data_IF_809852223132
#
_entry.id   IF_809852223132
#
_cell.length_a   1.000
_cell.length_b   1.000
_cell.length_c   1.000
_cell.angle_alpha   90.00
_cell.angle_beta   90.00
_cell.angle_gamma   90.00
#
_symmetry.space_group_name_H-M   'P 1'
#
loop_
_entity.id
_entity.type
_entity.pdbx_description
1 polymer ?
#
# COMPACT_ATOMS: atom_id res chain seq x y z
N UNK A 1 -85.45 -42.63 14.01
CA UNK A 1 -85.52 -43.08 12.81
C UNK A 1 -85.36 -42.17 11.90
N UNK A 2 -84.76 -42.37 10.56
CA UNK A 2 -83.81 -41.10 9.51
C UNK A 2 -82.70 -40.67 9.78
N UNK A 3 -81.62 -41.35 9.55
CA UNK A 3 -80.30 -41.10 8.44
C UNK A 3 -79.84 -40.33 7.70
N UNK A 4 -78.44 -40.87 7.69
CA UNK A 4 -77.66 -40.10 6.69
C UNK A 4 -77.14 -38.59 7.18
N UNK A 5 -75.68 -38.48 7.64
CA UNK A 5 -74.48 -38.89 6.81
C UNK A 5 -73.85 -37.48 6.44
N UNK A 6 -72.34 -37.35 7.07
CA UNK A 6 -71.44 -37.53 5.59
C UNK A 6 -70.05 -37.01 6.71
N UNK A 7 -68.66 -37.88 6.17
CA UNK A 7 -67.34 -38.00 6.30
C UNK A 7 -66.66 -36.24 6.13
N UNK A 8 -65.63 -36.03 6.61
CA UNK A 8 -64.83 -34.98 6.31
C UNK A 8 -63.72 -35.33 6.91
N UNK A 9 -62.65 -35.89 6.17
CA UNK A 9 -61.39 -35.81 5.90
C UNK A 9 -60.30 -35.31 7.10
N UNK A 10 -59.57 -35.88 7.60
CA UNK A 10 -58.21 -35.09 8.09
C UNK A 10 -57.08 -34.19 7.31
N UNK A 11 -57.12 -33.53 7.34
CA UNK A 11 -56.06 -32.56 6.53
C UNK A 11 -55.19 -32.49 7.61
N UNK A 12 -53.62 -33.05 7.23
CA UNK A 12 -52.21 -33.21 7.33
C UNK A 12 -51.90 -31.66 6.88
N UNK A 13 -51.71 -30.90 7.86
CA UNK A 13 -50.85 -29.48 7.46
C UNK A 13 -48.99 -29.97 7.46
N UNK A 14 -48.64 -30.53 6.72
CA UNK A 14 -47.26 -30.65 6.33
C UNK A 14 -46.40 -29.38 6.17
N UNK A 15 -45.83 -28.79 7.23
CA UNK A 15 -45.52 -27.39 7.34
C UNK A 15 -43.99 -27.76 6.42
N UNK A 16 -43.61 -27.53 4.83
CA UNK A 16 -42.38 -27.45 4.17
C UNK A 16 -41.88 -26.25 4.87
N UNK A 17 -40.97 -26.23 5.82
CA UNK A 17 -39.76 -25.14 6.36
C UNK A 17 -38.64 -25.16 4.72
N UNK A 18 -38.99 -24.03 3.96
CA UNK A 18 -38.10 -23.57 2.72
C UNK A 18 -37.09 -22.90 3.69
N UNK A 19 -36.29 -23.32 3.57
CA UNK A 19 -35.19 -22.90 4.41
C UNK A 19 -34.34 -22.63 3.04
N UNK A 20 -34.66 -21.09 2.49
CA UNK A 20 -33.85 -20.29 1.43
C UNK A 20 -32.42 -20.09 2.47
N UNK A 21 -31.47 -20.95 1.93
CA UNK A 21 -29.74 -20.33 2.58
C UNK A 21 -29.71 -19.23 1.23
N UNK A 22 -29.47 -18.32 1.68
CA UNK A 22 -28.93 -17.17 0.85
C UNK A 22 -27.67 -17.09 1.18
N UNK A 23 -26.71 -17.92 0.21
CA UNK A 23 -25.49 -17.83 0.14
C UNK A 23 -25.47 -16.82 -0.79
N UNK A 24 -25.32 -15.57 0.32
CA UNK A 24 -24.52 -14.50 -0.08
C UNK A 24 -22.75 -14.69 -0.11
N UNK A 25 -23.09 -14.72 -1.43
CA UNK A 25 -21.20 -15.11 -2.35
C UNK A 25 -21.03 -13.67 -2.09
N UNK A 26 -20.13 -13.74 -0.64
CA UNK A 26 -19.33 -12.61 -0.76
C UNK A 26 -18.02 -12.39 -1.77
N UNK A 27 -18.63 -12.04 -3.10
CA UNK A 27 -17.57 -11.76 -3.99
C UNK A 27 -16.12 -11.12 -3.63
N UNK A 28 -15.29 -12.17 -3.52
CA UNK A 28 -13.94 -11.47 -3.16
C UNK A 28 -13.81 -10.78 -4.82
N UNK A 29 -13.15 -9.55 -4.74
CA UNK A 29 -13.60 -9.09 -6.28
C UNK A 29 -11.93 -9.72 -6.05
N UNK A 30 -11.49 -10.71 -7.17
CA UNK A 30 -10.60 -11.24 -7.70
C UNK A 30 -10.40 -11.19 -8.54
N UNK A 31 -10.32 -9.84 -8.95
CA UNK A 31 -10.04 -9.14 -10.70
C UNK A 31 -8.92 -8.73 -10.20
N UNK A 32 -8.08 -8.81 -11.85
CA UNK A 32 -6.92 -8.02 -11.87
C UNK A 32 -6.71 -6.64 -11.50
N UNK A 33 -6.32 -6.02 -10.81
CA UNK A 33 -5.91 -4.67 -10.89
C UNK A 33 -5.78 -4.10 -11.88
N UNK A 34 -6.46 -2.99 -12.08
CA UNK A 34 -6.26 -2.43 -13.55
C UNK A 34 -5.87 -0.65 -13.40
N UNK A 35 -5.26 -0.26 -14.66
CA UNK A 35 -4.64 1.39 -14.91
C UNK A 35 -6.72 1.70 -15.23
N UNK A 36 -6.42 2.79 -14.65
CA UNK A 36 -7.20 4.08 -14.82
C UNK A 36 -7.16 5.09 -15.70
N UNK A 37 -8.32 5.52 -16.23
CA UNK A 37 -7.50 6.88 -17.31
C UNK A 37 -6.72 7.66 -17.06
N UNK A 38 -6.62 7.73 -15.43
CA UNK A 38 -5.93 8.97 -14.80
C UNK A 38 -4.32 8.39 -14.36
N UNK A 39 -4.00 7.24 -15.27
CA UNK A 39 -2.81 6.34 -14.99
C UNK A 39 -2.08 5.41 -13.95
N UNK A 40 -3.39 5.14 -13.17
CA UNK A 40 -2.37 4.62 -12.37
C UNK A 40 -3.41 3.51 -11.92
N UNK A 41 -3.16 2.26 -11.07
CA UNK A 41 -3.67 1.13 -10.89
C UNK A 41 -4.59 1.32 -9.95
N UNK A 42 -6.05 1.02 -10.13
CA UNK A 42 -7.23 1.57 -9.17
C UNK A 42 -7.96 0.41 -8.63
N UNK A 43 -8.79 -0.16 -7.78
CA UNK A 43 -10.21 -0.79 -7.59
C UNK A 43 -10.03 -0.09 -5.84
N UNK A 44 -11.52 -0.60 -5.67
CA UNK A 44 -12.21 -0.12 -4.26
C UNK A 44 -11.43 -0.16 -3.34
N UNK A 45 -11.04 0.51 -2.84
CA UNK A 45 -10.28 0.52 -1.37
C UNK A 45 -8.27 1.20 -1.94
N UNK A 46 -8.35 0.67 -3.18
CA UNK A 46 -6.62 0.65 -3.51
C UNK A 46 -6.16 0.79 -4.45
N UNK A 47 -5.54 2.26 -4.44
CA UNK A 47 -5.06 2.71 -5.81
C UNK A 47 -3.15 2.48 -5.30
N UNK A 48 -2.58 2.21 -6.24
CA UNK A 48 -1.05 1.98 -6.44
C UNK A 48 -0.41 2.93 -7.77
N UNK A 49 -0.49 3.85 -7.09
CA UNK A 49 0.72 5.04 -8.41
C UNK A 49 2.35 4.42 -8.46
N UNK A 50 2.41 4.55 -9.53
CA UNK A 50 4.08 4.96 -10.23
C UNK A 50 4.30 5.40 -10.83
N UNK A 51 4.78 6.63 -10.14
CA UNK A 51 6.31 7.59 -10.65
C UNK A 51 4.89 8.68 -11.05
N UNK A 52 3.76 8.88 -10.95
CA UNK A 52 2.35 9.95 -10.48
C UNK A 52 2.90 11.19 -10.32
N UNK A 53 4.11 11.37 -9.33
CA UNK A 53 4.83 12.05 -8.30
C UNK A 53 6.16 11.94 -9.21
N UNK A 54 7.28 13.33 -9.23
CA UNK A 54 8.51 13.11 -9.21
C UNK A 54 9.32 13.28 -7.47
N UNK A 55 10.12 13.15 -7.43
CA UNK A 55 10.94 14.03 -6.41
C UNK A 55 11.40 15.15 -6.27
N UNK A 56 11.29 15.80 -4.87
CA UNK A 56 11.46 17.23 -4.94
C UNK A 56 13.16 17.28 -5.49
N UNK A 57 13.38 18.10 -6.08
CA UNK A 57 15.14 19.21 -5.89
C UNK A 57 15.52 19.09 -5.30
N UNK A 58 15.48 19.43 -3.98
CA UNK A 58 16.16 19.47 -2.45
C UNK A 58 15.92 18.13 -1.28
N UNK A 59 14.66 18.22 -1.97
CA UNK A 59 14.10 16.83 -0.78
C UNK A 59 13.98 15.85 -1.28
N UNK A 60 15.33 15.05 -1.57
CA UNK A 60 15.07 13.81 -2.10
C UNK A 60 14.49 12.63 -1.58
N UNK A 61 13.86 12.53 -0.12
CA UNK A 61 12.90 11.67 0.70
C UNK A 61 11.64 12.25 1.20
N UNK A 62 11.35 13.16 -0.08
CA UNK A 62 10.15 14.46 1.09
C UNK A 62 8.96 13.07 0.81
N UNK A 63 9.17 12.24 0.62
CA UNK A 63 7.83 10.87 1.32
C UNK A 63 6.60 11.01 0.65
N UNK A 64 6.66 11.35 -1.18
CA UNK A 64 5.53 11.87 -1.99
C UNK A 64 6.10 11.01 -3.64
N UNK A 65 6.90 10.97 -3.93
CA UNK A 65 7.19 9.80 -5.27
C UNK A 65 7.32 8.62 -5.20
N UNK A 66 7.75 8.15 -6.60
CA UNK A 66 8.25 6.73 -6.32
C UNK A 66 6.84 5.91 -6.81
N UNK A 67 6.87 4.33 -6.38
CA UNK A 67 5.99 3.85 -6.10
C UNK A 67 5.10 4.13 -5.34
N UNK A 68 3.79 4.20 -5.00
CA UNK A 68 2.95 4.88 -4.07
C UNK A 68 2.14 4.27 -3.84
N UNK A 69 1.36 3.40 -2.27
CA UNK A 69 0.13 3.10 -2.12
C UNK A 69 -0.59 3.66 -1.40
N UNK A 70 -1.90 4.08 -1.48
CA UNK A 70 -3.36 4.63 -1.05
C UNK A 70 -4.22 3.63 -0.71
N UNK A 71 -4.27 3.00 0.71
CA UNK A 71 -4.67 2.15 1.11
C UNK A 71 -6.09 2.80 2.05
N UNK A 72 -7.03 2.09 1.68
CA UNK A 72 -8.50 2.49 2.47
C UNK A 72 -8.19 4.12 2.60
N UNK A 73 -7.87 5.10 1.58
CA UNK A 73 -7.93 6.47 1.53
C UNK A 73 -6.84 6.84 2.56
N UNK A 74 -5.42 6.22 2.69
CA UNK A 74 -4.58 6.55 3.53
C UNK A 74 -3.02 6.37 2.92
N UNK A 75 -2.63 7.49 2.64
CA UNK A 75 -1.51 7.02 2.39
C UNK A 75 -0.30 6.42 2.85
N UNK A 76 0.18 4.86 2.45
CA UNK A 76 0.57 4.30 3.61
C UNK A 76 2.34 3.85 3.29
N UNK A 77 2.15 3.81 1.79
CA UNK A 77 3.54 3.60 1.24
C UNK A 77 3.50 4.12 -0.01
N UNK A 78 5.02 4.64 -0.05
CA UNK A 78 5.45 5.35 -1.06
C UNK A 78 7.27 5.27 -0.91
N UNK A 79 7.69 6.12 -1.99
CA UNK A 79 9.54 6.15 -2.06
C UNK A 79 9.88 4.75 -2.68
N UNK A 80 8.81 3.99 -3.54
CA UNK A 80 9.37 2.87 -4.38
C UNK A 80 10.03 3.12 -5.30
N UNK A 81 11.46 2.61 -5.10
CA UNK A 81 12.63 3.01 -5.89
C UNK A 81 13.96 2.36 -6.26
N UNK A 82 14.57 2.44 -6.59
CA UNK A 82 16.18 1.82 -6.71
C UNK A 82 16.66 3.03 -6.12
N UNK A 83 17.23 2.73 -4.51
CA UNK A 83 18.33 3.61 -3.71
C UNK A 83 19.23 2.92 -3.53
N UNK A 84 20.47 4.27 -2.77
CA UNK A 84 21.85 3.37 -2.58
C UNK A 84 22.14 3.18 -1.08
N UNK A 85 21.09 3.53 -0.29
CA UNK A 85 21.36 3.37 1.39
C UNK A 85 20.12 2.30 1.63
N UNK A 86 19.97 1.60 2.40
CA UNK A 86 19.03 0.89 3.03
C UNK A 86 17.65 1.89 3.60
N UNK A 87 17.99 2.85 4.19
CA UNK A 87 16.98 3.77 4.91
C UNK A 87 17.45 5.16 4.32
N UNK A 88 17.42 5.24 3.07
CA UNK A 88 17.57 6.85 2.66
C UNK A 88 17.37 8.37 3.61
N UNK A 89 18.17 8.92 3.71
CA UNK A 89 18.17 10.40 4.31
C UNK A 89 17.56 11.46 3.37
N UNK A 90 17.12 12.49 3.52
CA UNK A 90 16.71 14.42 2.94
C UNK A 90 17.43 14.23 1.60
N UNK A 91 18.62 13.79 1.93
CA UNK A 91 19.97 14.79 0.86
C UNK A 91 20.47 13.53 0.09
N UNK A 92 20.47 11.96 0.53
CA UNK A 92 20.70 10.88 0.10
C UNK A 92 20.73 10.91 -1.16
N UNK A 93 21.06 10.20 -2.51
CA UNK A 93 21.23 10.51 -3.92
C UNK A 93 19.66 9.59 -4.67
N UNK A 94 18.85 10.65 -5.00
CA UNK A 94 17.94 9.72 -6.39
C UNK A 94 18.44 9.79 -7.30
N UNK A 95 18.07 8.72 -8.21
CA UNK A 95 17.85 9.06 -9.85
C UNK A 95 17.12 9.91 -10.41
N UNK A 96 17.43 10.12 -11.67
CA UNK A 96 16.52 11.28 -12.13
C UNK A 96 15.22 10.36 -12.73
N UNK A 97 14.34 10.89 -13.12
CA UNK A 97 13.26 10.31 -14.09
C UNK A 97 13.67 10.66 -15.66
N UNK A 98 13.65 10.09 -16.81
CA UNK A 98 14.09 9.50 -17.88
C UNK A 98 12.82 10.20 -18.52
N UNK A 99 12.25 8.44 -18.42
CA UNK A 99 10.84 8.37 -18.62
C UNK A 99 9.53 7.83 -18.10
N UNK A 100 8.91 7.70 -18.30
CA UNK A 100 7.30 7.32 -17.77
C UNK A 100 6.16 7.04 -18.87
N UNK A 101 6.08 5.76 -19.28
CA UNK A 101 5.15 5.28 -19.81
C UNK A 101 4.12 4.00 -19.34
N UNK A 102 2.86 5.06 -20.17
CA UNK A 102 1.73 3.73 -19.63
C UNK A 102 1.20 2.75 -20.84
N UNK A 103 1.65 1.56 -21.03
CA UNK A 103 1.70 0.64 -22.01
C UNK A 103 -0.20 0.09 -21.75
N UNK A 104 -0.49 -0.37 -23.27
CA UNK A 104 -1.86 -0.92 -23.60
C UNK A 104 -2.15 -2.58 -22.93
N UNK A 105 -1.14 -2.92 -22.29
CA UNK A 105 -1.55 -4.31 -21.26
C UNK A 105 -1.40 -3.55 -20.31
N UNK A 106 -1.58 -3.50 -19.79
CA UNK A 106 -2.20 -2.57 -18.00
C UNK A 106 -0.66 -2.92 -17.71
N UNK A 107 -0.09 -1.90 -17.85
CA UNK A 107 1.41 -1.82 -17.46
C UNK A 107 1.90 -0.64 -17.10
N UNK A 108 2.68 -0.15 -16.37
CA UNK A 108 3.67 1.04 -16.60
C UNK A 108 4.82 0.82 -16.32
N UNK A 109 5.58 1.59 -17.14
CA UNK A 109 7.56 1.25 -17.39
C UNK A 109 7.68 2.58 -17.53
N UNK A 110 8.94 2.64 -16.32
CA UNK A 110 9.76 4.10 -15.94
C UNK A 110 10.88 3.64 -16.15
N UNK A 111 11.67 4.40 -17.09
CA UNK A 111 13.33 4.44 -17.00
C UNK A 111 13.80 5.28 -16.38
N UNK A 112 14.60 4.91 -15.48
CA UNK A 112 15.76 5.78 -14.68
C UNK A 112 17.33 5.99 -14.46
N UNK A 113 17.84 7.19 -13.95
CA UNK A 113 18.93 7.20 -13.98
C UNK A 113 19.75 7.67 -12.99
N UNK A 114 20.99 6.92 -12.69
CA UNK A 114 21.65 7.78 -11.87
C UNK A 114 23.45 8.06 -12.46
N UNK A 115 22.87 9.90 -12.86
CA UNK A 115 24.07 10.11 -13.58
C UNK A 115 25.13 10.02 -13.01
N UNK A 116 25.59 10.41 -12.16
CA UNK A 116 26.80 9.93 -11.59
C UNK A 116 27.46 8.53 -11.10
N UNK A 117 26.99 7.44 -11.71
CA UNK A 117 27.71 6.52 -11.76
C UNK A 117 27.28 5.75 -13.22
N UNK A 118 27.00 6.30 -14.21
CA UNK A 118 26.54 5.80 -15.28
C UNK A 118 25.45 4.74 -15.36
N UNK A 119 24.30 4.35 -14.24
CA UNK A 119 23.66 3.68 -14.01
C UNK A 119 22.31 3.87 -14.26
N UNK A 120 21.36 3.33 -15.78
CA UNK A 120 20.50 3.06 -16.27
C UNK A 120 19.70 2.12 -15.43
N UNK A 121 18.55 2.18 -15.30
CA UNK A 121 17.26 0.60 -15.21
C UNK A 121 16.15 1.34 -15.08
N UNK A 122 15.41 0.14 -15.41
CA UNK A 122 13.61 0.67 -15.38
C UNK A 122 13.13 -0.07 -14.45
N UNK A 123 12.02 0.03 -13.82
CA UNK A 123 11.08 -0.23 -13.09
C UNK A 123 9.47 -0.46 -13.83
N UNK A 124 9.63 -1.74 -13.70
CA UNK A 124 8.65 -2.15 -14.60
C UNK A 124 6.64 -2.78 -13.20
N UNK A 125 5.60 -2.07 -13.36
CA UNK A 125 4.85 -2.31 -12.55
C UNK A 125 3.33 -2.90 -14.07
N UNK A 126 3.12 -4.10 -13.72
CA UNK A 126 1.76 -4.86 -14.09
C UNK A 126 0.85 -5.51 -12.70
N UNK A 127 0.17 -4.93 -13.48
CA UNK A 127 -1.27 -4.85 -12.80
C UNK A 127 -1.67 -6.85 -12.26
N UNK A 128 -1.73 -7.32 -11.41
CA UNK A 128 -2.09 -8.54 -11.27
C UNK A 128 -3.40 -8.49 -10.02
N UNK A 129 -3.73 -9.97 -10.00
CA UNK A 129 -4.71 -9.96 -9.14
C UNK A 129 -4.62 -9.74 -7.73
N UNK A 130 -5.69 -8.39 -7.03
CA UNK A 130 -5.30 -8.05 -5.61
C UNK A 130 -4.18 -7.06 -5.57
N UNK A 131 -3.12 -6.77 -6.61
CA UNK A 131 -2.19 -6.14 -6.66
C UNK A 131 -1.48 -5.88 -8.02
N UNK A 132 0.18 -5.28 -7.43
CA UNK A 132 0.92 -5.50 -8.96
C UNK A 132 2.15 -6.54 -8.82
N UNK A 133 2.39 -6.82 -10.02
CA UNK A 133 3.69 -7.28 -9.79
C UNK A 133 4.93 -6.65 -10.06
N UNK A 134 5.90 -5.94 -9.65
CA UNK A 134 6.28 -4.96 -9.97
C UNK A 134 8.10 -5.75 -9.82
N UNK A 135 8.93 -5.26 -10.92
CA UNK A 135 10.43 -5.93 -11.22
C UNK A 135 10.81 -4.34 -11.84
N UNK A 136 12.68 -4.60 -11.34
CA UNK A 136 13.23 -4.12 -11.62
C UNK A 136 13.80 -4.53 -12.41
N UNK A 137 14.47 -3.68 -13.68
CA UNK A 137 15.27 -4.36 -15.25
C UNK A 137 16.51 -3.27 -15.30
N UNK A 138 17.49 -4.43 -15.60
CA UNK A 138 18.83 -3.60 -16.06
C UNK A 138 19.63 -4.15 -17.21
N UNK A 139 19.90 -3.69 -18.10
CA UNK A 139 20.61 -3.60 -19.23
C UNK A 139 22.21 -4.12 -19.04
N UNK A 140 22.39 -3.45 -18.34
CA UNK A 140 23.80 -3.68 -18.30
C UNK A 140 23.98 -4.44 -16.23
N UNK A 141 25.03 -5.07 -15.95
CA UNK A 141 25.11 -5.20 -14.81
C UNK A 141 25.75 -3.98 -13.89
N UNK A 142 25.27 -3.95 -12.49
CA UNK A 142 25.75 -2.65 -11.58
C UNK A 142 27.26 -2.35 -12.35
N UNK A 143 26.95 -1.17 -12.13
CA UNK A 143 28.99 -0.66 -11.59
C UNK A 143 29.37 -1.01 -10.65
N UNK A 144 30.59 -1.47 -10.30
CA UNK A 144 31.35 -2.00 -9.19
C UNK A 144 30.74 -1.32 -7.84
N UNK A 145 31.03 0.01 -8.27
CA UNK A 145 30.72 0.70 -7.16
C UNK A 145 29.61 0.74 -6.09
N UNK A 146 28.49 0.32 -6.73
CA UNK A 146 26.92 -0.18 -6.73
C UNK A 146 27.07 -1.15 -6.04
N UNK A 147 27.63 -2.52 -6.35
CA UNK A 147 27.10 -3.85 -6.13
C UNK A 147 27.28 -3.78 -3.76
N UNK A 148 26.28 -4.37 -3.68
CA UNK A 148 25.92 -4.21 -1.89
C UNK A 148 25.31 -3.18 -1.68
N UNK A 149 24.83 -2.07 -2.65
CA UNK A 149 24.76 -0.77 -1.86
C UNK A 149 23.52 -0.51 -2.81
N UNK A 150 22.95 -0.74 -4.42
CA UNK A 150 22.28 -0.64 -4.97
C UNK A 150 20.57 -1.71 -4.76
N UNK A 151 19.79 -1.03 -4.09
CA UNK A 151 18.39 -2.02 -4.08
C UNK A 151 17.23 -1.19 -4.43
N UNK A 152 16.30 -1.81 -4.45
CA UNK A 152 14.45 -1.77 -4.61
C UNK A 152 14.50 -1.57 -3.23
N UNK A 153 13.83 -0.69 -2.49
CA UNK A 153 13.35 0.26 -1.51
C UNK A 153 11.72 0.70 -2.01
N UNK A 154 10.77 0.05 -0.55
CA UNK A 154 9.57 0.54 -0.68
C UNK A 154 9.21 0.99 0.95
N UNK A 155 8.41 2.09 0.82
CA UNK A 155 8.58 2.64 2.72
C UNK A 155 7.28 2.72 2.70
N UNK A 156 6.87 2.47 4.39
CA UNK A 156 5.87 2.27 5.21
C UNK A 156 5.60 3.36 5.70
N UNK A 157 4.60 3.89 5.98
CA UNK A 157 4.00 5.35 7.11
C UNK A 157 4.18 4.53 8.48
N UNK A 158 4.93 4.92 9.24
CA UNK A 158 5.28 4.67 10.85
C UNK A 158 4.42 4.45 11.73
N UNK A 159 2.76 5.63 11.55
CA UNK A 159 2.12 5.67 12.42
C UNK A 159 0.83 4.70 11.97
N UNK A 160 1.10 4.43 10.55
CA UNK A 160 -0.23 3.44 10.11
C UNK A 160 0.30 1.53 10.44
N UNK A 161 1.76 1.93 11.25
CA UNK A 161 2.18 0.45 11.11
C UNK A 161 2.35 0.32 13.07
N UNK A 162 2.58 1.25 14.06
CA UNK A 162 2.98 0.91 14.98
C UNK A 162 1.86 -0.20 15.94
N UNK A 163 2.95 -0.58 16.47
CA UNK A 163 2.63 -2.04 17.35
C UNK A 163 1.87 -2.95 16.79
N UNK A 164 1.23 -2.99 14.94
CA UNK A 164 0.84 -3.65 14.13
C UNK A 164 1.76 -5.10 14.36
N UNK A 165 1.42 -6.23 13.91
CA UNK A 165 2.41 -7.38 13.43
C UNK A 165 2.56 -7.70 12.43
N UNK A 166 3.71 -8.21 12.00
CA UNK A 166 4.41 -8.48 10.77
C UNK A 166 4.68 -10.11 10.82
N UNK A 167 4.89 -10.76 9.50
CA UNK A 167 5.03 -12.11 9.31
C UNK A 167 6.16 -12.20 8.35
N UNK A 168 7.34 -12.69 8.99
CA UNK A 168 8.13 -12.87 7.42
C UNK A 168 8.82 -14.18 7.87
N UNK A 169 8.17 -14.89 6.50
CA UNK A 169 8.51 -16.35 6.31
C UNK A 169 7.32 -17.03 7.27
N UNK A 170 6.66 -16.58 7.97
CA UNK A 170 5.54 -17.08 9.01
C UNK A 170 6.72 -16.79 10.40
N UNK A 171 7.29 -16.30 11.07
CA UNK A 171 7.93 -15.71 11.73
C UNK A 171 7.03 -14.45 12.24
N UNK A 172 7.05 -14.43 13.68
CA UNK A 172 6.64 -13.42 13.87
C UNK A 172 7.05 -12.19 14.17
N UNK A 173 6.82 -10.76 13.87
CA UNK A 173 7.27 -9.40 14.84
C UNK A 173 6.26 -8.62 15.07
N UNK A 174 6.93 -7.23 15.73
CA UNK A 174 6.28 -5.96 16.11
C UNK A 174 6.56 -4.96 15.27
N UNK A 175 5.83 -4.22 14.84
CA UNK A 175 6.20 -2.96 14.36
C UNK A 175 6.60 -2.05 15.67
N UNK A 176 7.64 -1.78 16.34
CA UNK A 176 7.92 -0.59 17.57
C UNK A 176 7.33 0.64 17.57
N UNK A 177 6.42 1.25 18.72
CA UNK A 177 6.74 2.12 18.84
C UNK A 177 7.75 3.41 18.86
N UNK A 178 9.20 2.93 19.59
CA UNK A 178 9.80 3.87 19.08
C UNK A 178 10.79 3.10 18.24
N UNK A 179 12.15 4.00 17.39
CA UNK A 179 13.01 3.12 16.87
C UNK A 179 13.66 2.28 17.76
N UNK A 180 14.01 1.06 17.33
CA UNK A 180 14.90 0.08 17.58
C UNK A 180 15.16 -1.01 16.85
N UNK A 181 16.70 -1.15 17.04
CA UNK A 181 17.41 -2.36 16.09
C UNK A 181 19.07 -2.81 16.31
N UNK A 182 19.11 -3.31 15.76
CA UNK A 182 20.53 -3.27 15.60
C UNK A 182 20.88 -1.92 14.41
N UNK A 183 22.20 -1.64 14.76
CA UNK A 183 23.08 -0.61 13.86
C UNK A 183 24.41 -1.10 13.86
N UNK A 184 25.19 -0.92 12.39
CA UNK A 184 26.72 -1.33 12.55
C UNK A 184 27.26 0.07 11.61
N UNK A 185 28.38 -0.05 12.23
CA UNK A 185 29.85 0.21 11.36
C UNK A 185 29.58 0.21 9.70
N UNK A 186 28.99 0.36 8.48
CA UNK A 186 29.34 0.09 7.49
C UNK A 186 30.98 0.54 6.80
N UNK A 187 31.90 -0.33 6.93
CA UNK A 187 32.75 -0.03 6.25
C UNK A 187 32.80 0.59 4.95
N UNK A 188 31.81 0.36 3.87
CA UNK A 188 31.44 0.34 2.25
C UNK A 188 31.22 2.04 2.58
N UNK A 189 30.37 2.56 2.99
CA UNK A 189 29.99 3.79 3.00
C UNK A 189 30.43 4.42 4.18
N UNK A 190 31.40 4.23 5.12
CA UNK A 190 31.96 4.78 6.40
C UNK A 190 31.04 5.52 7.26
N UNK A 191 29.89 5.13 7.31
CA UNK A 191 28.55 5.69 8.34
C UNK A 191 28.38 4.34 9.42
N UNK A 192 27.54 4.85 9.97
CA UNK A 192 26.36 3.88 11.04
C UNK A 192 24.99 3.49 10.19
N UNK A 193 24.32 2.43 9.73
CA UNK A 193 23.88 1.90 8.81
C UNK A 193 22.91 0.70 9.55
N UNK A 194 21.07 1.33 10.23
CA UNK A 194 20.92 0.26 10.35
C UNK A 194 20.57 -1.65 9.95
N UNK A 195 20.57 -2.23 10.39
CA UNK A 195 20.37 -3.81 9.68
C UNK A 195 18.96 -4.29 10.00
N UNK A 196 18.59 -5.18 8.86
CA UNK A 196 17.15 -5.93 9.11
C UNK A 196 17.32 -5.87 10.12
N UNK A 197 15.65 -5.95 10.45
CA UNK A 197 14.54 -6.36 11.99
C UNK A 197 14.70 -7.62 11.12
N UNK A 198 13.81 -7.71 10.38
CA UNK A 198 13.86 -9.32 9.41
C UNK A 198 14.34 -9.75 8.19
N UNK A 199 14.47 -10.66 7.78
CA UNK A 199 14.69 -11.22 6.06
C UNK A 199 13.82 -12.29 5.90
N UNK A 200 13.63 -12.81 5.12
CA UNK A 200 12.89 -13.94 4.03
C UNK A 200 12.79 -13.43 2.74
N UNK A 201 11.22 -14.50 2.23
CA UNK A 201 10.86 -14.27 0.65
C UNK A 201 9.59 -13.41 1.05
N UNK A 202 8.57 -13.78 1.99
CA UNK A 202 7.01 -13.24 2.15
C UNK A 202 7.17 -12.62 3.03
N UNK A 203 6.76 -11.34 2.97
CA UNK A 203 6.75 -10.48 4.15
C UNK A 203 4.94 -9.81 4.31
N UNK A 204 4.49 -10.45 5.18
CA UNK A 204 3.14 -9.88 5.42
C UNK A 204 2.96 -9.32 6.53
N UNK A 205 2.51 -7.57 6.37
CA UNK A 205 2.58 -6.25 7.23
C UNK A 205 0.97 -6.38 7.40
N UNK A 206 1.05 -6.19 8.83
CA UNK A 206 -0.43 -6.23 9.78
C UNK A 206 -1.32 -6.30 9.00
N UNK A 207 -1.24 -8.21 9.43
CA UNK A 207 -2.31 -9.58 9.12
C UNK A 207 -3.75 -8.88 9.86
N UNK A 208 -3.60 -8.23 10.87
CA UNK A 208 -4.95 -8.28 11.95
C UNK A 208 -5.70 -7.57 11.65
N UNK A 209 -5.18 -6.24 10.71
CA UNK A 209 -5.77 -5.31 10.60
C UNK A 209 -6.41 -5.33 8.80
N UNK A 210 -7.30 -5.60 8.52
CA UNK A 210 -7.74 -5.49 6.89
C UNK A 210 -7.54 -4.41 6.27
N UNK A 211 -7.55 -3.07 6.56
CA UNK A 211 -7.62 -1.63 5.75
C UNK A 211 -5.75 -1.21 5.84
N UNK A 212 -5.14 -2.19 6.20
CA UNK A 212 -3.51 -1.98 6.22
C UNK A 212 -2.69 -2.91 5.97
N UNK A 213 -3.33 -4.41 6.02
CA UNK A 213 -2.61 -6.22 5.52
C UNK A 213 -2.45 -5.61 3.95
N UNK A 214 -0.61 -5.64 4.11
CA UNK A 214 -0.42 -5.61 2.74
C UNK A 214 0.40 -6.77 2.57
N UNK A 215 0.69 -7.63 1.55
CA UNK A 215 1.69 -8.81 1.34
C UNK A 215 2.73 -8.64 0.42
N UNK A 216 3.73 -8.69 0.79
CA UNK A 216 5.12 -8.97 -0.82
C UNK A 216 5.68 -10.37 -0.33
N UNK A 217 6.00 -10.94 -1.80
CA UNK A 217 6.55 -11.73 -1.97
C UNK A 217 7.66 -11.44 -3.31
N UNK A 218 8.37 -12.33 -2.68
CA UNK A 218 9.71 -12.78 -4.23
C UNK A 218 10.24 -14.03 -4.25
N UNK A 219 10.52 -14.36 -5.53
CA UNK A 219 10.68 -15.88 -5.72
C UNK A 219 12.58 -16.20 -5.73
N UNK A 220 12.83 -15.03 -6.19
CA UNK A 220 14.46 -14.81 -6.46
C UNK A 220 15.63 -14.39 -5.46
N UNK A 221 15.14 -13.62 -4.76
CA UNK A 221 16.18 -12.55 -3.68
C UNK A 221 15.27 -12.54 -2.34
N UNK A 222 16.31 -11.56 -1.67
CA UNK A 222 15.53 -11.97 -0.32
C UNK A 222 14.55 -10.59 0.39
N UNK A 223 14.01 -10.26 0.70
CA UNK A 223 13.28 -8.85 1.70
C UNK A 223 13.75 -8.89 2.72
N UNK A 224 14.03 -7.77 2.90
CA UNK A 224 14.91 -7.26 3.76
C UNK A 224 13.96 -6.20 4.99
N UNK A 225 13.45 -5.97 6.05
CA UNK A 225 12.49 -5.05 6.58
C UNK A 225 13.65 -4.03 7.68
N UNK A 226 13.87 -3.05 7.57
CA UNK A 226 14.37 -1.94 8.46
C UNK A 226 13.84 -0.96 8.66
N UNK A 227 14.08 -0.44 10.44
CA UNK A 227 13.70 0.80 10.50
C UNK A 227 14.25 1.97 10.35
N UNK A 228 13.89 2.33 9.62
CA UNK A 228 14.45 3.76 9.01
C UNK A 228 14.60 5.05 9.95
N UNK A 229 13.40 4.42 10.85
CA UNK A 229 13.85 6.14 12.16
C UNK A 229 15.18 5.73 13.06
N UNK A 230 15.81 4.70 12.98
CA UNK A 230 17.34 4.20 13.92
C UNK A 230 18.25 5.34 12.99
N UNK A 231 18.04 6.09 11.58
CA UNK A 231 18.78 7.03 11.09
C UNK A 231 18.33 8.19 11.03
N UNK A 232 17.21 8.57 10.66
CA UNK A 232 16.62 9.72 10.59
C UNK A 232 15.32 9.84 11.81
N UNK A 233 14.73 11.03 12.09
CA UNK A 233 13.56 11.01 13.04
C UNK A 233 12.31 11.15 11.98
N UNK A 234 12.11 11.34 10.69
CA UNK A 234 11.25 11.53 9.57
C UNK A 234 11.40 10.06 8.84
N UNK A 235 12.38 9.38 9.42
CA UNK A 235 12.54 7.77 8.78
C UNK A 235 11.11 7.29 8.96
N UNK A 236 10.81 6.26 7.70
CA UNK A 236 10.26 4.90 7.84
C UNK A 236 10.60 3.93 7.76
N UNK A 237 9.81 2.78 8.04
CA UNK A 237 9.84 1.67 7.59
C UNK A 237 10.09 0.68 6.28
N UNK A 238 11.28 0.13 5.82
CA UNK A 238 11.65 0.39 4.58
C UNK A 238 11.43 -1.58 4.44
N UNK A 239 11.30 -1.70 3.69
CA UNK A 239 11.11 -3.21 2.66
C UNK A 239 12.57 -3.17 1.67
N UNK A 240 13.34 -3.94 1.46
CA UNK A 240 14.14 -3.77 1.01
C UNK A 240 14.63 -4.89 -0.15
N UNK A 241 14.88 -5.42 -0.92
CA UNK A 241 15.74 -5.93 -1.92
C UNK A 241 17.45 -5.62 -3.11
N UNK A 242 18.49 -6.12 -2.25
CA UNK A 242 19.44 -5.52 -3.24
C UNK A 242 19.85 -6.17 -4.18
N UNK A 243 19.89 -5.46 -5.40
CA UNK A 243 20.27 -5.87 -6.66
C UNK A 243 21.39 -6.60 -6.96
N UNK A 244 21.07 -7.93 -7.14
CA UNK A 244 22.31 -8.80 -7.21
C UNK A 244 23.64 -8.58 -8.34
N UNK A 245 24.81 -8.58 -7.82
CA UNK A 245 26.09 -8.41 -8.83
C UNK A 245 26.10 -9.26 -10.12
N UNK A 246 26.47 -8.63 -11.23
CA UNK A 246 26.95 -9.14 -12.59
C UNK A 246 25.72 -9.85 -13.12
N UNK A 247 24.37 -9.61 -12.61
CA UNK A 247 23.35 -10.51 -13.40
C UNK A 247 22.37 -9.02 -14.37
N UNK A 248 21.91 -9.37 -15.36
CA UNK A 248 21.18 -8.41 -16.36
C UNK A 248 19.60 -9.01 -16.23
N UNK A 249 19.05 -8.20 -17.22
CA UNK A 249 17.49 -8.35 -17.33
C UNK A 249 16.84 -8.12 -16.56
N UNK A 250 15.62 -8.69 -15.38
CA UNK A 250 15.02 -8.46 -14.63
C UNK A 250 15.74 -9.57 -13.34
N UNK A 251 16.14 -7.91 -12.17
CA UNK A 251 16.93 -8.21 -11.43
C UNK A 251 16.80 -8.24 -10.05
N UNK A 252 15.30 -8.07 -10.17
CA UNK A 252 14.47 -7.94 -8.65
C UNK A 252 13.27 -7.95 -8.98
N UNK A 253 11.96 -8.89 -8.46
CA UNK A 253 10.75 -9.24 -8.66
C UNK A 253 10.26 -9.26 -7.35
N UNK A 254 8.71 -8.47 -7.34
CA UNK A 254 8.48 -8.51 -6.20
C UNK A 254 6.64 -8.40 -6.87
N UNK A 255 6.04 -9.42 -6.02
CA UNK A 255 4.56 -9.43 -6.06
C UNK A 255 3.90 -8.97 -5.09
N UNK A 256 3.61 -7.84 -5.09
CA UNK A 256 2.96 -6.94 -4.01
C UNK A 256 1.15 -6.93 -4.00
N UNK A 257 0.80 -7.56 -2.78
CA UNK A 257 -0.92 -7.50 -2.72
C UNK A 257 -1.53 -6.41 -1.93
N UNK A 258 -2.54 -6.26 -2.02
CA UNK A 258 -3.02 -5.07 -0.38
C UNK A 258 -4.70 -5.65 -0.45
N UNK A 259 -4.71 -5.73 0.64
CA UNK A 259 -6.68 -6.47 0.68
C UNK A 259 -7.40 -5.17 0.57
N UNK A 260 -8.53 -5.99 0.09
CA UNK A 260 -9.28 -4.78 0.20
C UNK A 260 -10.70 -5.24 0.42
N UNK A 261 -11.72 -4.38 1.14
CA UNK A 261 -12.88 -4.45 2.62
C UNK A 261 -14.23 -4.57 0.92
N UNK A 262 -15.35 -5.50 0.78
CA UNK A 262 -16.08 -5.63 0.09
C UNK A 262 -16.82 -4.35 0.41
N UNK A 263 -17.67 -3.39 -0.37
CA UNK A 263 -17.90 -2.52 -0.13
C UNK A 263 -17.86 -1.21 0.43
N UNK A 264 -16.57 -1.29 0.30
CA UNK A 264 -15.75 -0.19 0.87
C UNK A 264 -16.24 1.36 1.00
N UNK A 265 -16.44 1.98 1.70
CA UNK A 265 -16.88 3.75 1.54
C UNK A 265 -15.89 4.11 2.68
N UNK A 266 -15.24 5.36 1.62
CA UNK A 266 -14.22 6.27 2.57
C UNK A 266 -15.57 7.23 3.69
N UNK A 267 -15.34 7.04 4.54
CA UNK A 267 -16.09 8.29 5.45
C UNK A 267 -15.80 9.93 4.75
N UNK A 268 -17.37 10.52 4.88
CA UNK A 268 -17.48 11.28 4.25
C UNK A 268 -15.95 12.58 4.94
N UNK A 269 -15.62 13.49 4.43
CA UNK A 269 -14.70 14.28 4.60
C UNK A 269 -15.66 15.57 4.75
N UNK A 270 -14.89 16.37 6.14
CA UNK A 270 -16.11 17.61 6.80
C UNK A 270 -14.86 18.49 6.15
N UNK A 271 -15.03 19.64 5.00
CA UNK A 271 -13.99 20.36 5.35
C UNK A 271 -14.19 22.00 5.71
N UNK A 272 -13.83 22.14 6.79
CA UNK A 272 -14.78 23.93 7.01
C UNK A 272 -13.27 24.40 7.54
N UNK A 273 -13.02 25.93 8.13
CA UNK A 273 -12.15 26.51 8.93
C UNK A 273 -11.92 26.16 10.17
N UNK A 274 -10.54 25.96 10.23
CA UNK A 274 -10.05 25.08 11.06
C UNK A 274 -9.81 26.56 11.99
N UNK A 275 -10.13 27.27 12.38
CA UNK A 275 -9.98 28.55 12.67
C UNK A 275 -11.55 29.13 13.64
N UNK A 276 -12.15 28.63 12.66
CA UNK A 276 -13.61 28.76 12.95
C UNK A 276 -14.32 29.82 12.15
N UNK A 277 -15.38 30.60 12.59
CA UNK A 277 -16.04 31.53 11.80
C UNK A 277 -16.34 32.74 12.71
N UNK A 278 -16.36 34.22 12.31
CA UNK A 278 -16.79 35.16 13.00
C UNK A 278 -18.90 34.81 12.85
N UNK A 279 -19.24 35.39 14.16
CA UNK A 279 -20.61 35.15 14.29
C UNK A 279 -21.54 35.93 12.95
N UNK A 280 -21.34 36.90 12.89
CA UNK A 280 -21.95 37.67 11.75
C UNK A 280 -21.51 37.24 9.94
N UNK A 281 -20.09 36.58 9.97
CA UNK A 281 -19.65 35.61 8.61
C UNK A 281 -20.50 34.34 8.29
N UNK A 282 -20.85 34.13 6.97
CA UNK A 282 -21.89 33.38 6.03
C UNK A 282 -20.61 31.95 6.50
N UNK A 283 -21.14 30.47 7.44
CA UNK A 283 -20.74 29.66 7.84
C UNK A 283 -20.77 28.65 6.53
N UNK A 284 -19.19 28.04 5.81
CA UNK A 284 -19.61 27.13 4.79
C UNK A 284 -18.48 26.08 5.16
N UNK A 285 -19.11 24.64 5.17
CA UNK A 285 -18.58 23.42 5.52
C UNK A 285 -19.14 22.80 3.71
N UNK A 286 -17.83 21.90 3.59
CA UNK A 286 -17.74 21.10 2.55
C UNK A 286 -17.73 20.10 2.79
N UNK A 287 -18.52 19.00 1.85
CA UNK A 287 -18.37 17.56 2.12
C UNK A 287 -17.88 16.51 1.44
N UNK A 288 -17.37 16.43 1.10
CA UNK A 288 -16.59 15.51 0.01
C UNK A 288 -17.16 13.70 0.34
N UNK A 289 -17.73 13.29 -0.52
CA UNK A 289 -18.27 11.79 -0.50
C UNK A 289 -17.09 10.57 -0.86
N UNK A 290 -17.36 9.80 -0.81
CA UNK A 290 -16.64 8.63 -1.91
C UNK A 290 -17.60 8.51 -3.42
N UNK A 291 -17.09 8.60 -4.29
CA UNK A 291 -17.91 8.36 -5.10
C UNK A 291 -18.76 6.89 -5.72
N UNK A 292 -18.69 5.93 -4.42
CA UNK A 292 -19.65 5.02 -4.42
C UNK A 292 -20.44 5.59 -3.60
N UNK A 293 -20.67 6.17 -2.49
CA UNK A 293 -21.69 7.01 -1.37
C UNK A 293 -22.55 7.64 -1.64
N UNK A 294 -23.89 7.61 -0.69
CA UNK A 294 -24.92 7.57 -1.25
C UNK A 294 -25.33 8.91 -0.32
N UNK A 295 -25.25 10.13 -0.87
CA UNK A 295 -25.49 11.56 -0.56
C UNK A 295 -26.61 11.49 0.43
N UNK A 296 -26.17 11.99 1.51
CA UNK A 296 -27.81 12.25 2.84
C UNK A 296 -28.33 13.84 2.47
N UNK A 297 -29.28 13.81 2.61
CA UNK A 297 -30.49 15.12 1.95
C UNK A 297 -29.99 16.36 3.46
N UNK A 298 -29.48 15.71 4.48
CA UNK A 298 -29.49 16.66 5.43
C UNK A 298 -28.06 16.51 6.04
N UNK A 299 -27.40 17.79 6.85
CA UNK A 299 -26.27 18.18 7.78
C UNK A 299 -26.89 18.65 9.06
N UNK A 300 -26.47 17.99 10.17
CA UNK A 300 -26.72 18.52 11.29
C UNK A 300 -25.63 19.35 12.17
N UNK A 301 -25.35 20.83 12.44
CA UNK A 301 -24.93 21.53 13.15
C UNK A 301 -25.17 21.00 14.76
N UNK A 302 -24.13 20.48 15.67
CA UNK A 302 -24.25 20.13 16.98
C UNK A 302 -23.21 20.90 18.26
N UNK A 303 -23.79 21.47 18.73
CA UNK A 303 -23.22 21.89 20.13
C UNK A 303 -22.92 20.99 21.18
N UNK A 304 -21.72 20.66 20.98
CA UNK A 304 -20.94 20.28 22.32
C UNK A 304 -21.17 20.41 23.47
N UNK A 305 -21.71 20.18 24.29
CA UNK A 305 -22.28 20.16 25.69
C UNK A 305 -21.44 19.49 27.17
N UNK A 306 -21.72 19.59 28.28
CA UNK A 306 -20.60 19.11 29.56
C UNK A 306 -21.36 17.38 29.45
N UNK A 307 -22.45 16.91 28.21
CA UNK A 307 -22.30 15.61 28.12
C UNK A 307 -21.87 14.60 26.69
N UNK A 308 -20.96 15.52 25.96
CA UNK A 308 -20.66 15.43 24.64
C UNK A 308 -21.45 15.78 23.65
#
# INVERSE_FOLDING_TARGET
>A
MLHLSRAKTLIKITFIVFLISCNLFSQSHNETLRLNELGYFETRGLNILVFSNEYDVMFQDAKMAGVEIIHHGVRTVTNGDVRLDPTPEQWDSISKLVERKIQKDNRIEVNRFYSSYDFYYKIIAEGIKNGIRLAVYIEKPLPKELEGRAGFNLEFLPSAYFEKSYLMDGKTGIFPLYPTGPMEFDKITGNIQPLPIAKGKKLVLAPEDPERRIVIETNSSELMLYDGRNKAQNGWFVVRTLIPPKKRGVVIEWFITANTIPNWIRQPMLAYSQVGYHPQQKKICFIELDPNDTPREYARLLKVDDNG
#
